data_IF_029502471105
#
_entry.id   IF_029502471105
#
_cell.length_a   1.000
_cell.length_b   1.000
_cell.length_c   1.000
_cell.angle_alpha   90.00
_cell.angle_beta   90.00
_cell.angle_gamma   90.00
#
_symmetry.space_group_name_H-M   'P 1'
#
loop_
_entity.id
_entity.type
_entity.pdbx_description
1 polymer ?
#
# COMPACT_ATOMS: atom_id res chain seq x y z
N UNK A 1 9.04 21.60 -5.23
CA UNK A 1 8.27 21.78 -4.26
C UNK A 1 6.70 21.75 -5.26
N UNK A 2 5.51 21.46 -4.59
CA UNK A 2 3.83 21.48 -4.83
C UNK A 2 3.94 22.56 -3.93
N UNK A 3 3.17 23.87 -4.61
CA UNK A 3 2.24 24.83 -3.61
C UNK A 3 1.16 24.73 -2.97
N UNK A 4 1.30 24.73 -1.93
CA UNK A 4 0.34 24.02 -0.64
C UNK A 4 -1.35 24.85 -1.54
N UNK A 5 -1.07 25.66 -2.06
CA UNK A 5 -2.19 26.37 -2.41
C UNK A 5 -2.65 25.75 -3.72
N UNK A 6 -2.39 24.75 -3.75
CA UNK A 6 -2.41 23.50 -5.22
C UNK A 6 -3.01 22.52 -5.05
N UNK A 7 -2.64 22.37 -3.22
CA UNK A 7 -3.39 20.67 -2.83
C UNK A 7 -4.77 21.00 -2.45
N UNK A 8 -5.61 19.75 -2.65
CA UNK A 8 -6.88 19.58 -1.42
C UNK A 8 -6.60 18.46 -1.14
N UNK A 9 -7.06 18.32 0.26
CA UNK A 9 -6.91 17.21 0.76
C UNK A 9 -8.33 16.80 1.41
N UNK A 10 -8.58 15.15 0.76
CA UNK A 10 -9.59 14.16 1.05
C UNK A 10 -9.26 13.41 1.93
N UNK A 11 -10.36 13.62 3.22
CA UNK A 11 -9.98 13.13 4.60
C UNK A 11 -11.00 12.10 4.58
N UNK A 12 -11.43 10.70 4.07
CA UNK A 12 -12.21 10.16 3.71
C UNK A 12 -12.06 8.63 4.86
N UNK A 13 -13.35 8.08 5.32
CA UNK A 13 -13.88 7.28 5.93
C UNK A 13 -14.61 7.77 7.09
N UNK A 14 -14.87 6.56 8.36
CA UNK A 14 -15.30 6.60 9.37
C UNK A 14 -14.75 7.93 10.51
N UNK A 15 -15.40 8.63 11.38
CA UNK A 15 -15.11 9.01 12.13
C UNK A 15 -14.33 8.39 13.34
N UNK A 16 -13.28 8.84 13.76
CA UNK A 16 -12.89 7.82 14.79
C UNK A 16 -12.16 9.37 16.08
N UNK A 17 -13.32 9.44 17.13
CA UNK A 17 -13.24 10.50 17.83
C UNK A 17 -11.52 10.68 18.49
N UNK A 18 -11.12 11.53 18.78
CA UNK A 18 -9.43 11.87 19.01
C UNK A 18 -8.99 11.35 17.59
N UNK A 19 -9.04 10.94 17.21
CA UNK A 19 -7.84 10.42 15.85
C UNK A 19 -8.10 11.06 14.48
N UNK A 20 -9.22 11.50 14.09
CA UNK A 20 -9.87 12.19 13.31
C UNK A 20 -9.77 13.68 13.34
N UNK A 21 -9.70 14.19 14.83
CA UNK A 21 -9.32 15.58 15.54
C UNK A 21 -7.74 15.38 15.25
N UNK A 22 -7.39 14.96 15.78
CA UNK A 22 -6.14 15.14 15.71
C UNK A 22 -5.43 14.80 14.21
N UNK A 23 -5.75 13.99 13.77
CA UNK A 23 -5.98 13.88 11.97
C UNK A 23 -5.49 15.24 11.17
N UNK A 24 -6.96 15.73 11.56
CA UNK A 24 -7.53 17.19 10.80
C UNK A 24 -6.38 18.62 11.63
N UNK A 25 -5.91 18.56 12.55
CA UNK A 25 -5.42 19.28 13.29
C UNK A 25 -3.43 19.48 12.60
N UNK A 26 -3.17 18.32 12.57
CA UNK A 26 -2.08 17.92 12.18
C UNK A 26 -1.82 18.60 10.63
N UNK A 27 -3.26 18.34 9.59
CA UNK A 27 -3.21 18.57 8.56
C UNK A 27 -3.23 20.16 8.23
N UNK A 28 -3.43 21.07 9.21
CA UNK A 28 -3.70 22.33 9.14
C UNK A 28 -2.52 22.65 10.04
N UNK A 29 -1.72 21.98 11.04
CA UNK A 29 -0.45 22.64 10.94
C UNK A 29 0.77 22.85 10.46
N UNK A 30 0.35 21.41 9.08
CA UNK A 30 1.90 21.32 8.40
C UNK A 30 1.30 21.88 7.07
N UNK A 31 0.07 21.28 6.63
CA UNK A 31 -0.62 22.07 5.18
C UNK A 31 -1.28 23.46 5.26
N UNK A 32 -1.44 24.25 5.97
CA UNK A 32 -2.08 25.58 6.18
C UNK A 32 -2.90 25.83 5.52
N UNK A 33 -2.64 25.70 4.21
CA UNK A 33 -3.54 26.66 3.05
C UNK A 33 -3.70 25.55 1.97
N UNK A 34 -3.67 24.48 2.65
CA UNK A 34 -4.62 23.55 1.61
C UNK A 34 -6.40 23.54 1.82
N UNK A 35 -6.44 22.82 0.98
CA UNK A 35 -8.05 23.07 1.06
C UNK A 35 -8.28 21.84 1.65
N UNK A 36 -9.23 21.74 2.70
CA UNK A 36 -9.56 20.03 3.62
C UNK A 36 -11.11 19.72 3.08
N UNK A 37 -11.06 18.66 2.71
CA UNK A 37 -12.63 17.99 2.11
C UNK A 37 -12.98 17.16 3.09
N UNK A 38 -13.58 17.15 4.22
CA UNK A 38 -14.02 15.49 4.89
C UNK A 38 -14.91 14.77 4.45
N UNK A 39 -14.88 13.60 4.25
CA UNK A 39 -15.97 12.82 3.70
C UNK A 39 -16.23 11.58 4.35
N UNK A 40 -17.18 11.83 4.87
CA UNK A 40 -17.42 10.95 5.84
C UNK A 40 -18.83 10.00 5.91
N UNK A 41 -19.55 9.66 6.68
CA UNK A 41 -21.00 9.07 6.94
C UNK A 41 -21.80 9.91 7.52
N UNK A 42 -22.97 9.81 6.61
CA UNK A 42 -24.52 10.20 7.61
C UNK A 42 -24.73 9.54 9.17
N UNK A 43 -24.94 10.90 10.01
CA UNK A 43 -24.85 10.68 11.45
C UNK A 43 -23.49 10.33 11.86
N UNK A 44 -22.22 10.77 11.17
CA UNK A 44 -21.26 10.97 11.97
C UNK A 44 -21.36 12.13 12.73
N UNK A 45 -20.94 12.18 13.97
CA UNK A 45 -20.20 13.39 15.00
C UNK A 45 -19.05 14.07 14.47
N UNK A 46 -19.64 15.54 14.04
CA UNK A 46 -18.20 15.68 13.66
C UNK A 46 -18.34 17.34 14.38
N UNK A 47 -19.28 17.83 15.45
CA UNK A 47 -19.20 18.57 16.52
C UNK A 47 -17.69 19.39 16.53
N UNK A 48 -16.93 18.31 16.97
CA UNK A 48 -15.34 18.29 17.68
C UNK A 48 -14.81 18.80 16.43
N UNK A 49 -14.73 18.69 15.18
CA UNK A 49 -14.53 19.00 14.21
C UNK A 49 -14.20 20.12 13.54
N UNK A 50 -15.66 21.32 13.63
CA UNK A 50 -15.90 22.39 12.90
C UNK A 50 -14.48 23.30 13.19
N UNK A 51 -14.42 23.75 11.85
CA UNK A 51 -13.49 24.97 11.59
C UNK A 51 -12.01 23.94 11.22
N UNK A 52 -11.51 23.12 11.52
CA UNK A 52 -10.93 21.90 11.15
C UNK A 52 -10.92 21.23 9.51
N UNK A 53 -12.23 21.75 8.91
CA UNK A 53 -12.13 21.56 7.49
C UNK A 53 -12.66 22.42 6.78
N UNK A 54 -12.93 22.46 5.18
CA UNK A 54 -13.08 23.54 4.83
C UNK A 54 -14.70 23.45 3.48
N UNK A 55 -14.82 22.02 3.17
CA UNK A 55 -15.80 21.15 2.97
C UNK A 55 -16.43 19.87 3.75
N UNK A 56 -17.51 19.52 4.26
CA UNK A 56 -17.85 18.57 4.91
C UNK A 56 -19.22 17.61 3.73
N UNK A 57 -18.49 16.43 3.45
CA UNK A 57 -19.35 15.79 2.72
C UNK A 57 -19.78 14.36 3.37
N UNK A 58 -21.11 14.18 3.40
CA UNK A 58 -21.95 13.17 4.21
C UNK A 58 -22.41 12.10 2.98
N UNK A 59 -22.02 10.96 3.51
CA UNK A 59 -22.20 9.95 2.62
C UNK A 59 -22.84 9.12 3.35
N UNK A 60 -24.36 8.33 2.61
CA UNK A 60 -24.97 6.87 3.15
C UNK A 60 -23.88 6.41 2.99
N UNK A 61 -23.80 5.31 4.23
CA UNK A 61 -22.96 4.33 4.32
C UNK A 61 -23.39 2.67 3.84
N UNK A 62 -23.01 1.77 2.97
CA UNK A 62 -23.35 0.84 2.35
C UNK A 62 -23.28 -0.03 3.54
N UNK A 63 -24.00 -1.34 2.99
CA UNK A 63 -24.00 -2.26 4.53
C UNK A 63 -22.67 -2.97 3.33
N UNK A 64 -22.05 -3.63 4.83
CA UNK A 64 -20.68 -4.26 4.98
C UNK A 64 -21.27 -5.58 4.85
N UNK A 65 -20.40 -6.60 4.07
CA UNK A 65 -20.57 -8.25 4.08
C UNK A 65 -19.24 -8.69 4.52
N UNK A 66 -19.72 -9.42 5.62
CA UNK A 66 -19.26 -10.24 6.30
C UNK A 66 -18.08 -11.32 5.29
N UNK A 67 -16.65 -11.13 4.95
CA UNK A 67 -15.34 -12.01 4.68
C UNK A 67 -15.03 -13.02 5.01
N UNK A 68 -14.74 -12.76 6.62
CA UNK A 68 -14.03 -14.37 7.29
C UNK A 68 -14.76 -14.24 8.53
N UNK A 69 -16.10 -15.09 8.59
CA UNK A 69 -16.75 -15.48 9.59
C UNK A 69 -15.92 -15.57 10.85
N UNK A 70 -14.43 -16.13 10.57
CA UNK A 70 -13.80 -17.04 11.73
C UNK A 70 -13.49 -15.34 12.47
N UNK A 71 -12.92 -15.02 11.99
CA UNK A 71 -12.26 -13.42 12.27
C UNK A 71 -13.25 -12.46 12.58
N UNK A 72 -14.32 -12.58 12.18
CA UNK A 72 -15.62 -11.34 11.97
C UNK A 72 -15.39 -9.95 11.25
N UNK A 73 -14.81 -10.15 10.23
CA UNK A 73 -14.15 -9.39 9.27
C UNK A 73 -14.90 -8.73 7.92
N UNK A 74 -15.10 -7.65 7.67
CA UNK A 74 -16.82 -7.02 6.74
C UNK A 74 -15.38 -6.46 5.74
N UNK A 75 -16.11 -6.78 4.62
CA UNK A 75 -15.32 -5.83 3.64
C UNK A 75 -15.95 -4.22 3.06
N UNK A 76 -15.16 -3.63 3.34
CA UNK A 76 -15.25 -1.70 3.16
C UNK A 76 -15.29 -1.20 1.63
N UNK A 77 -14.96 -2.37 0.99
CA UNK A 77 -14.47 -2.01 -0.71
C UNK A 77 -15.51 -0.75 -1.27
N UNK A 78 -16.95 -0.70 -0.97
CA UNK A 78 -17.56 0.06 -1.48
C UNK A 78 -17.83 1.29 -0.35
N UNK A 79 -17.40 1.32 0.65
CA UNK A 79 -17.14 2.29 1.65
C UNK A 79 -16.17 3.39 0.80
N UNK A 80 -14.91 2.56 0.39
CA UNK A 80 -13.34 2.86 0.63
C UNK A 80 -14.20 4.26 -1.24
N UNK A 81 -14.61 3.58 -1.80
CA UNK A 81 -15.14 4.49 -3.10
C UNK A 81 -16.44 5.03 -2.77
N UNK A 82 -16.92 5.24 -2.30
CA UNK A 82 -17.85 6.16 -2.59
C UNK A 82 -17.67 7.46 -1.30
N UNK A 83 -16.70 7.02 -0.42
CA UNK A 83 -16.13 8.33 0.65
C UNK A 83 -15.00 8.90 -0.16
N UNK A 84 -14.72 8.13 -1.29
CA UNK A 84 -13.46 8.61 -1.96
C UNK A 84 -13.67 9.41 -3.22
N UNK A 85 -14.58 8.89 -4.04
CA UNK A 85 -15.59 9.59 -5.32
C UNK A 85 -15.99 11.25 -4.76
N UNK A 86 -16.95 10.82 -3.73
CA UNK A 86 -17.28 12.27 -3.38
C UNK A 86 -16.90 13.20 -2.88
N UNK A 87 -15.81 12.63 -1.99
CA UNK A 87 -14.35 13.78 -1.50
C UNK A 87 -13.98 14.60 -2.80
N UNK A 88 -13.62 13.25 -3.75
CA UNK A 88 -12.54 13.88 -4.67
C UNK A 88 -13.88 14.76 -5.93
N UNK A 89 -14.98 14.64 -5.58
CA UNK A 89 -15.81 15.51 -6.46
C UNK A 89 -15.93 16.96 -6.17
N UNK A 90 -15.64 17.22 -4.64
CA UNK A 90 -15.37 18.32 -4.08
C UNK A 90 -14.23 19.06 -4.07
N UNK A 91 -13.12 18.70 -3.83
CA UNK A 91 -12.26 19.11 -4.89
C UNK A 91 -11.79 20.01 -5.31
N UNK A 92 -11.06 21.03 -5.53
CA UNK A 92 -10.77 21.85 -6.55
C UNK A 92 -9.58 22.15 -6.99
N UNK A 93 -8.64 21.81 -6.08
CA UNK A 93 -7.21 21.54 -6.23
C UNK A 93 -6.44 21.03 -7.54
N UNK A 94 -5.64 21.59 -7.78
CA UNK A 94 -4.50 20.83 -8.77
C UNK A 94 -4.18 19.33 -8.06
N UNK A 95 -3.85 19.49 -7.69
CA UNK A 95 -3.59 17.87 -6.49
C UNK A 95 -3.89 17.76 -5.45
N UNK A 96 -4.43 16.48 -5.75
CA UNK A 96 -5.12 15.93 -4.39
C UNK A 96 -4.44 15.05 -3.75
N UNK A 97 -4.22 15.11 -2.23
CA UNK A 97 -4.00 14.09 -1.26
C UNK A 97 -4.93 13.43 -0.51
N UNK A 98 -5.84 12.22 -0.98
CA UNK A 98 -6.59 11.65 -0.51
C UNK A 98 -6.21 10.72 0.92
N UNK A 99 -6.48 10.70 2.01
CA UNK A 99 -6.24 9.94 2.88
C UNK A 99 -7.21 9.30 3.91
N UNK A 100 -6.54 8.10 4.85
CA UNK A 100 -7.94 7.79 5.70
C UNK A 100 -8.01 8.61 7.06
N UNK A 101 -9.06 8.73 7.45
CA UNK A 101 -9.56 9.64 8.90
C UNK A 101 -8.93 9.00 9.90
N UNK A 102 -7.99 7.91 9.74
CA UNK A 102 -7.33 7.45 11.44
C UNK A 102 -5.42 7.67 10.72
N UNK A 103 -5.15 8.37 9.86
CA UNK A 103 -3.68 8.90 9.65
C UNK A 103 -3.17 10.18 10.00
N UNK A 104 -1.81 10.14 10.72
CA UNK A 104 -1.59 11.76 11.41
C UNK A 104 -0.49 11.76 10.87
N UNK A 105 -0.64 12.96 9.83
CA UNK A 105 0.56 13.63 9.63
C UNK A 105 1.49 14.23 10.70
N UNK A 106 3.05 14.18 10.51
CA UNK A 106 3.94 14.06 11.95
C UNK A 106 4.96 15.48 10.65
N UNK A 107 4.67 15.70 9.93
CA UNK A 107 5.54 16.90 9.03
C UNK A 107 4.84 16.98 7.87
N UNK A 108 5.73 18.15 6.96
CA UNK A 108 5.65 18.52 5.46
C UNK A 108 6.24 17.49 4.12
N UNK A 109 7.10 16.51 5.29
CA UNK A 109 7.92 15.74 4.48
C UNK A 109 6.98 15.50 2.30
N UNK A 110 5.76 15.17 2.43
CA UNK A 110 4.94 14.70 1.51
C UNK A 110 5.04 16.05 0.27
N UNK A 111 5.15 17.28 0.55
CA UNK A 111 5.55 18.22 -0.48
C UNK A 111 6.93 17.87 -1.01
N UNK A 112 8.22 17.33 -0.28
CA UNK A 112 9.61 17.28 -0.99
C UNK A 112 9.30 15.87 -1.97
N UNK A 113 8.43 15.10 -1.81
CA UNK A 113 8.62 13.87 -2.64
C UNK A 113 8.85 13.67 -4.20
N UNK A 114 9.42 13.26 -5.02
CA UNK A 114 9.88 13.70 -5.83
C UNK A 114 10.02 12.12 -6.46
N UNK A 115 9.16 11.82 -7.53
CA UNK A 115 9.70 10.98 -8.56
C UNK A 115 10.98 10.58 -9.22
N UNK A 116 11.87 9.93 -8.69
CA UNK A 116 13.17 9.18 -9.21
C UNK A 116 13.20 8.34 -10.46
N UNK A 117 12.01 7.57 -10.54
CA UNK A 117 11.54 6.76 -11.91
C UNK A 117 10.72 7.38 -12.70
N UNK A 118 11.10 8.07 -13.32
CA UNK A 118 9.75 8.84 -13.98
C UNK A 118 10.47 8.41 -15.00
N UNK A 119 10.91 7.63 -16.18
CA UNK A 119 10.54 7.17 -17.24
C UNK A 119 9.33 6.07 -16.99
N UNK A 120 8.67 5.73 -18.09
CA UNK A 120 7.17 5.27 -18.08
C UNK A 120 7.17 4.60 -19.87
N UNK A 121 6.96 3.49 -19.44
CA UNK A 121 6.05 3.00 -21.08
C UNK A 121 4.83 3.91 -20.86
N UNK A 122 4.14 4.44 -21.71
CA UNK A 122 3.13 4.48 -22.72
C UNK A 122 2.30 3.89 -22.61
N UNK A 123 2.65 2.87 -23.02
CA UNK A 123 1.48 1.59 -23.28
C UNK A 123 0.86 0.82 -22.24
N UNK A 124 1.89 1.11 -20.96
CA UNK A 124 1.45 0.59 -19.69
C UNK A 124 0.75 1.64 -18.92
N UNK A 125 0.83 2.91 -19.24
CA UNK A 125 0.26 3.80 -18.33
C UNK A 125 -1.16 4.27 -18.38
N UNK A 126 -2.22 4.29 -17.73
CA UNK A 126 -3.52 4.99 -17.46
C UNK A 126 -3.07 6.55 -16.63
N UNK A 127 -2.60 6.99 -15.90
CA UNK A 127 -2.64 8.01 -15.44
C UNK A 127 -1.23 9.13 -15.87
N UNK A 128 -1.46 10.45 -16.00
CA UNK A 128 -1.09 11.76 -16.91
C UNK A 128 0.12 11.27 -15.94
N UNK A 129 0.51 11.43 -14.89
CA UNK A 129 1.59 11.42 -14.12
C UNK A 129 1.54 9.99 -12.47
N UNK A 130 2.35 9.54 -12.09
CA UNK A 130 2.58 8.43 -11.27
C UNK A 130 1.88 8.87 -10.02
N UNK A 131 1.05 8.01 -9.72
CA UNK A 131 0.18 8.76 -8.20
C UNK A 131 1.21 7.98 -6.73
N UNK A 132 1.95 9.01 -6.17
CA UNK A 132 2.07 8.47 -5.10
C UNK A 132 1.55 7.56 -4.00
N UNK A 133 2.13 6.86 -3.41
CA UNK A 133 1.12 5.71 -2.60
C UNK A 133 2.20 5.29 -1.85
N UNK A 134 1.45 5.22 -0.16
CA UNK A 134 1.90 4.61 1.08
C UNK A 134 2.61 3.10 0.85
N UNK A 135 3.61 2.69 1.26
CA UNK A 135 4.65 1.26 1.44
C UNK A 135 3.74 0.37 2.32
N UNK A 136 3.66 0.91 3.26
CA UNK A 136 2.53 -0.08 4.12
C UNK A 136 1.19 -0.64 3.66
N UNK A 137 1.35 -1.84 3.53
CA UNK A 137 0.17 -2.87 2.51
C UNK A 137 0.45 -2.65 1.13
N UNK A 138 1.47 -1.99 0.49
CA UNK A 138 1.95 -2.23 -0.52
C UNK A 138 2.81 -3.51 -0.67
N UNK A 139 2.23 -4.80 -1.25
CA UNK A 139 2.99 -5.52 -1.23
C UNK A 139 3.53 -6.17 -2.82
N UNK A 140 4.50 -6.79 -2.44
CA UNK A 140 5.21 -7.60 -3.88
C UNK A 140 4.83 -8.76 -4.04
N UNK A 141 4.30 -9.34 -5.02
CA UNK A 141 4.17 -10.88 -5.07
C UNK A 141 5.78 -11.33 -5.33
N UNK A 142 5.91 -12.52 -4.51
CA UNK A 142 7.03 -13.13 -4.39
C UNK A 142 7.07 -14.81 -4.30
N UNK A 143 7.23 -15.38 -5.65
CA UNK A 143 6.86 -16.30 -5.82
C UNK A 143 7.98 -17.79 -4.79
N UNK A 144 9.39 -17.10 -4.60
CA UNK A 144 9.99 -18.07 -3.63
C UNK A 144 9.37 -17.96 -2.25
N UNK A 145 8.18 -17.14 -1.51
CA UNK A 145 8.20 -17.30 -0.31
C UNK A 145 6.72 -18.02 -0.06
N UNK A 146 6.95 -19.23 0.49
CA UNK A 146 5.76 -19.91 1.14
C UNK A 146 5.05 -19.50 1.84
N UNK A 147 5.91 -18.41 3.04
CA UNK A 147 4.52 -18.07 4.14
C UNK A 147 4.46 -16.76 3.86
N UNK A 148 4.21 -16.21 2.36
CA UNK A 148 3.59 -14.80 2.11
C UNK A 148 2.27 -14.86 1.66
N UNK A 149 1.97 -13.70 1.45
CA UNK A 149 0.70 -13.58 0.94
C UNK A 149 0.99 -13.41 -0.64
N UNK A 150 0.57 -14.28 -1.53
CA UNK A 150 0.83 -14.20 -2.73
C UNK A 150 -0.46 -12.90 -3.56
N UNK A 151 -0.16 -11.68 -3.31
CA UNK A 151 -1.38 -10.87 -3.60
C UNK A 151 -0.11 -10.09 -4.91
N UNK A 152 -1.03 -10.32 -6.02
CA UNK A 152 -0.65 -9.09 -7.24
C UNK A 152 -1.69 -8.13 -6.93
N UNK A 153 -1.33 -6.89 -7.83
CA UNK A 153 -2.11 -5.95 -7.85
C UNK A 153 -2.81 -4.85 -6.50
N UNK A 154 -1.61 -5.39 -5.31
CA UNK A 154 -1.92 -5.34 -4.06
C UNK A 154 -1.04 -3.71 -3.34
N UNK A 155 -1.52 -2.46 -3.42
CA UNK A 155 -1.12 -1.14 -3.79
C UNK A 155 -1.97 -0.84 -2.12
N UNK A 156 -1.15 -0.02 -1.56
CA UNK A 156 -1.87 0.39 -0.05
C UNK A 156 -2.94 1.19 -0.47
N UNK A 157 -4.40 1.43 -0.08
CA UNK A 157 -5.15 2.27 0.18
C UNK A 157 -5.31 3.12 1.07
N UNK A 158 -4.17 2.95 1.69
CA UNK A 158 -4.23 4.02 2.96
C UNK A 158 -4.00 5.57 2.58
N UNK A 159 -3.09 6.11 1.50
CA UNK A 159 -2.69 7.66 0.98
C UNK A 159 -2.60 7.34 0.11
N UNK A 160 -2.92 8.88 -1.20
CA UNK A 160 -2.52 8.40 -2.27
C UNK A 160 -2.25 9.90 -2.71
N UNK A 161 -1.25 10.44 -3.31
CA UNK A 161 -1.34 11.96 -3.66
C UNK A 161 -1.13 11.73 -5.17
N UNK A 162 -1.34 12.79 -6.10
CA UNK A 162 -1.77 12.76 -7.65
C UNK A 162 -2.14 14.14 -8.10
N UNK A 163 -2.20 13.97 -9.20
CA UNK A 163 -2.99 14.73 -9.61
C UNK A 163 -4.57 14.63 -9.25
N UNK A 164 -5.57 15.75 -9.76
CA UNK A 164 -6.69 15.53 -9.27
C UNK A 164 -6.97 14.38 -10.53
N UNK A 165 -7.52 14.40 -11.71
CA UNK A 165 -7.73 13.68 -12.75
C UNK A 165 -7.41 12.33 -12.25
N UNK A 166 -6.22 12.23 -12.07
CA UNK A 166 -5.42 10.82 -12.09
C UNK A 166 -6.46 10.20 -10.91
N UNK A 167 -6.41 10.47 -9.61
CA UNK A 167 -6.95 10.51 -8.63
C UNK A 167 -8.69 10.03 -9.23
N UNK A 168 -9.54 10.87 -9.67
CA UNK A 168 -10.64 10.58 -10.05
C UNK A 168 -10.89 9.59 -10.89
N UNK A 169 -9.53 9.20 -11.76
CA UNK A 169 -9.71 8.33 -12.56
C UNK A 169 -9.26 6.64 -12.01
N UNK A 170 -8.58 6.97 -11.15
CA UNK A 170 -8.54 5.74 -9.85
C UNK A 170 -9.31 5.43 -9.89
N UNK A 171 -10.18 6.26 -9.08
CA UNK A 171 -11.90 5.77 -8.30
C UNK A 171 -12.67 5.48 -9.19
N UNK A 172 -12.51 6.09 -10.41
CA UNK A 172 -14.11 5.95 -11.62
C UNK A 172 -13.93 4.25 -11.65
N UNK A 173 -14.12 3.09 -10.76
CA UNK A 173 -14.32 2.08 -11.34
C UNK A 173 -15.65 1.56 -10.58
N UNK A 174 -16.53 0.26 -11.14
CA UNK A 174 -17.45 -0.21 -10.32
C UNK A 174 -17.51 -0.52 -8.78
N UNK A 175 -18.96 -0.38 -8.16
CA UNK A 175 -18.84 -0.46 -7.17
C UNK A 175 -19.01 -2.37 -7.55
N UNK A 176 -18.60 -3.03 -6.28
CA UNK A 176 -18.90 -4.36 -5.83
C UNK A 176 -20.39 -4.88 -5.35
N UNK A 177 -20.75 -6.31 -6.69
CA UNK A 177 -22.07 -6.36 -6.16
C UNK A 177 -21.72 -7.69 -4.92
N UNK A 178 -22.67 -7.06 -3.74
CA UNK A 178 -22.59 -7.76 -2.53
C UNK A 178 -23.99 -8.39 -2.10
N UNK A 179 -23.77 -9.66 -1.83
CA UNK A 179 -23.21 -10.30 -1.36
C UNK A 179 -22.10 -11.21 -1.93
N UNK A 180 -22.31 -11.56 -3.31
CA UNK A 180 -21.35 -12.36 -4.25
C UNK A 180 -19.91 -12.32 -4.26
N UNK A 181 -19.64 -10.96 -3.76
CA UNK A 181 -18.31 -10.70 -4.25
C UNK A 181 -17.35 -10.74 -2.76
N UNK A 182 -17.79 -10.78 -1.83
CA UNK A 182 -17.67 -10.84 -0.12
C UNK A 182 -18.31 -12.05 0.33
N UNK A 183 -18.64 -13.36 -0.63
CA UNK A 183 -18.69 -14.44 -0.27
C UNK A 183 -18.08 -15.09 -1.64
N UNK A 184 -17.89 -15.00 -2.30
CA UNK A 184 -17.68 -15.77 -3.56
C UNK A 184 -16.76 -16.86 -3.41
N UNK A 185 -16.12 -17.12 -2.49
CA UNK A 185 -15.45 -18.37 -2.08
C UNK A 185 -16.25 -19.64 -1.45
N UNK A 186 -17.78 -19.26 -0.88
CA UNK A 186 -19.00 -19.70 -0.30
C UNK A 186 -19.42 -20.70 -1.48
N UNK A 187 -19.31 -19.93 -2.82
CA UNK A 187 -19.74 -21.23 -4.57
C UNK A 187 -18.82 -21.41 -5.09
N UNK A 188 -17.48 -20.87 -5.03
CA UNK A 188 -16.17 -21.32 -6.10
C UNK A 188 -15.23 -22.15 -4.91
N UNK A 189 -14.78 -23.37 -5.93
CA UNK A 189 -13.49 -24.06 -5.08
C UNK A 189 -12.52 -23.08 -4.78
N UNK A 190 -11.52 -23.32 -3.68
CA UNK A 190 -10.53 -22.90 -3.02
C UNK A 190 -9.73 -23.65 -2.88
N UNK A 191 -8.59 -23.22 -3.39
CA UNK A 191 -7.27 -23.89 -3.41
C UNK A 191 -7.14 -24.99 -1.84
N UNK A 192 -6.82 -25.66 -1.58
CA UNK A 192 -6.01 -26.29 -0.44
C UNK A 192 -4.78 -25.98 -0.11
N UNK A 193 -3.84 -25.35 -0.49
CA UNK A 193 -2.74 -24.88 -0.16
C UNK A 193 -2.82 -23.78 0.22
N UNK A 194 -3.92 -22.46 0.06
CA UNK A 194 -4.31 -21.43 0.62
C UNK A 194 -4.00 -20.74 2.00
N UNK A 195 -3.34 -20.10 2.38
CA UNK A 195 -2.40 -19.30 3.43
C UNK A 195 -3.76 -18.72 4.24
N UNK A 196 -4.55 -18.13 3.14
CA UNK A 196 -6.37 -17.43 4.03
C UNK A 196 -7.09 -18.21 3.70
N UNK A 197 -7.53 -19.50 4.30
CA UNK A 197 -8.68 -19.98 4.15
C UNK A 197 -9.64 -19.74 4.73
N UNK A 198 -9.60 -18.87 6.01
CA UNK A 198 -10.94 -18.60 6.21
C UNK A 198 -11.62 -17.33 5.47
N UNK A 199 -10.69 -16.52 4.48
CA UNK A 199 -11.33 -15.59 3.55
C UNK A 199 -12.66 -15.89 2.54
N UNK A 200 -13.77 -15.74 2.43
CA UNK A 200 -14.04 -15.70 1.21
C UNK A 200 -14.57 -15.11 0.33
N UNK A 201 -13.54 -13.85 0.47
CA UNK A 201 -14.23 -12.77 -0.49
C UNK A 201 -12.99 -12.94 -1.81
N UNK A 202 -13.99 -12.50 -3.10
CA UNK A 202 -13.40 -12.53 -4.65
C UNK A 202 -11.67 -11.93 -4.38
N UNK A 203 -11.45 -11.04 -3.89
CA UNK A 203 -10.11 -10.35 -3.36
C UNK A 203 -10.11 -9.06 -2.23
N UNK A 204 -9.23 -8.44 -2.17
CA UNK A 204 -9.19 -7.85 -1.00
C UNK A 204 -9.35 -6.10 -1.83
N UNK A 205 -9.86 -5.15 -1.27
CA UNK A 205 -10.64 -3.63 -1.84
C UNK A 205 -8.88 -3.01 -2.62
N UNK A 206 -8.01 -3.38 -1.53
CA UNK A 206 -6.08 -2.88 -2.55
C UNK A 206 -6.61 -3.50 -4.13
N UNK A 207 -6.60 -4.92 -4.13
CA UNK A 207 -6.67 -5.53 -5.18
C UNK A 207 -7.49 -5.50 -6.31
N UNK A 208 -8.43 -4.81 -5.84
CA UNK A 208 -9.55 -4.45 -6.49
C UNK A 208 -9.55 -3.10 -7.38
N UNK A 209 -9.55 -2.15 -6.52
CA UNK A 209 -8.89 -0.50 -7.18
C UNK A 209 -8.06 -1.00 -8.38
N UNK A 210 -6.57 -1.54 -7.75
CA UNK A 210 -6.01 -1.41 -8.93
C UNK A 210 -5.85 -2.62 -10.13
N UNK A 211 -6.15 -3.79 -9.63
CA UNK A 211 -6.20 -4.79 -11.32
C UNK A 211 -7.70 -3.85 -11.78
N UNK A 212 -9.35 -3.15 -11.80
CA UNK A 212 -9.80 -2.56 -12.26
C UNK A 212 -9.13 -1.64 -13.17
N UNK A 213 -8.22 -0.87 -12.43
CA UNK A 213 -7.38 -0.27 -13.05
C UNK A 213 -6.77 -0.71 -14.11
N UNK A 214 -6.01 -1.60 -13.90
CA UNK A 214 -4.96 -2.50 -14.86
C UNK A 214 -6.31 -2.84 -16.10
N UNK A 215 -6.98 -3.22 -15.79
CA UNK A 215 -7.86 -3.59 -17.21
C UNK A 215 -8.29 -2.76 -17.97
N UNK A 216 -8.03 -1.81 -17.74
CA UNK A 216 -8.69 -0.92 -18.55
C UNK A 216 -7.41 -0.17 -19.96
N UNK A 217 -5.94 -0.99 -19.36
CA UNK A 217 -5.07 -0.81 -20.26
C UNK A 217 -4.55 -2.13 -20.59
N UNK A 218 -4.82 -3.29 -19.76
CA UNK A 218 -4.16 -4.53 -20.56
C UNK A 218 -5.93 -5.28 -20.58
N UNK A 219 -6.32 -5.23 -21.51
CA UNK A 219 -7.71 -5.68 -22.49
C UNK A 219 -7.90 -7.00 -21.77
N UNK A 220 -6.63 -7.68 -22.21
CA UNK A 220 -6.61 -9.51 -22.08
C UNK A 220 -6.47 -9.94 -20.66
N UNK A 221 -6.14 -8.74 -19.73
CA UNK A 221 -5.99 -9.31 -18.26
C UNK A 221 -7.38 -10.48 -17.74
N UNK A 222 -7.22 -11.69 -17.28
CA UNK A 222 -7.92 -12.27 -16.87
C UNK A 222 -7.28 -12.63 -14.98
N UNK A 223 -7.84 -11.77 -14.62
CA UNK A 223 -7.58 -11.61 -13.41
C UNK A 223 -9.08 -11.36 -12.09
N UNK A 224 -9.88 -12.71 -11.83
CA UNK A 224 -11.30 -12.80 -11.69
C UNK A 224 -10.82 -12.92 -9.89
N UNK A 225 -10.21 -13.68 -9.09
CA UNK A 225 -9.86 -13.95 -7.75
C UNK A 225 -8.50 -13.47 -7.39
N UNK A 226 -8.42 -13.37 -6.11
CA UNK A 226 -7.22 -13.39 -5.68
C UNK A 226 -5.86 -14.46 -5.97
N UNK A 227 -6.76 -15.51 -5.82
CA UNK A 227 -5.94 -16.89 -6.56
C UNK A 227 -5.60 -17.18 -7.80
N UNK A 228 -5.83 -16.16 -8.72
CA UNK A 228 -5.60 -16.20 -9.97
C UNK A 228 -4.08 -15.74 -10.28
N UNK A 229 -3.03 -16.23 -10.06
CA UNK A 229 -1.53 -16.05 -9.79
C UNK A 229 -0.81 -16.71 -10.95
N UNK A 230 -1.20 -16.39 -12.56
CA UNK A 230 -0.18 -16.49 -13.88
C UNK A 230 1.05 -16.15 -13.97
N UNK A 231 2.34 -16.35 -14.59
CA UNK A 231 3.19 -15.48 -15.29
C UNK A 231 2.84 -14.12 -15.82
N UNK A 232 1.37 -14.53 -16.63
CA UNK A 232 1.14 -13.60 -17.52
C UNK A 232 0.26 -12.37 -16.21
N UNK A 233 -0.55 -12.88 -15.34
CA UNK A 233 -1.09 -12.01 -14.36
C UNK A 233 0.14 -10.92 -13.33
N UNK A 234 0.79 -12.04 -13.16
CA UNK A 234 2.32 -11.43 -12.14
C UNK A 234 3.05 -10.58 -13.19
N UNK A 235 3.34 -10.36 -14.54
CA UNK A 235 4.23 -9.56 -15.40
C UNK A 235 3.19 -8.06 -15.48
N UNK A 236 2.06 -8.53 -15.68
CA UNK A 236 0.95 -7.33 -15.77
C UNK A 236 1.11 -6.57 -14.01
N UNK A 237 1.01 -7.36 -13.62
CA UNK A 237 0.56 -6.68 -12.15
C UNK A 237 2.03 -5.63 -11.79
N UNK A 238 2.95 -6.34 -12.19
CA UNK A 238 4.31 -5.46 -11.92
C UNK A 238 4.50 -4.19 -13.03
N UNK A 239 4.25 -4.46 -14.18
CA UNK A 239 4.11 -3.45 -15.67
C UNK A 239 3.51 -2.59 -15.05
N UNK A 240 2.27 -2.82 -14.77
CA UNK A 240 1.04 -1.96 -14.61
C UNK A 240 1.40 -0.91 -13.38
N UNK A 241 2.05 -1.21 -12.37
CA UNK A 241 1.98 -0.97 -11.02
C UNK A 241 2.99 0.30 -11.27
N UNK A 242 4.74 -0.15 -11.43
CA UNK A 242 5.32 0.27 -11.78
C UNK A 242 5.43 1.54 -12.82
N UNK A 243 4.75 1.76 -13.82
CA UNK A 243 4.11 2.35 -14.19
C UNK A 243 3.41 3.41 -14.12
N UNK A 244 2.71 2.84 -13.13
CA UNK A 244 1.21 3.95 -12.56
C UNK A 244 1.69 4.54 -10.98
N UNK A 245 2.36 4.25 -10.75
CA UNK A 245 2.52 4.49 -8.90
C UNK A 245 3.71 4.70 -8.69
N UNK A 246 4.60 5.44 -7.56
CA UNK A 246 5.43 5.34 -7.05
C UNK A 246 5.19 5.27 -5.46
N UNK A 247 6.22 4.14 -4.92
CA UNK A 247 5.88 3.89 -3.47
C UNK A 247 7.14 4.61 -2.73
N UNK A 248 6.31 5.21 -1.92
CA UNK A 248 7.57 5.87 -0.50
C UNK A 248 7.38 5.27 0.74
N UNK A 249 8.08 5.52 1.28
CA UNK A 249 8.09 4.75 3.02
C UNK A 249 7.25 5.96 4.05
N UNK A 250 6.94 5.15 5.01
CA UNK A 250 6.26 5.74 6.33
C UNK A 250 6.93 7.10 6.51
N UNK A 251 9.16 6.99 6.93
CA UNK A 251 9.84 8.44 7.01
C UNK A 251 9.82 9.01 5.80
N UNK A 252 9.37 8.82 4.38
CA UNK A 252 9.47 9.93 3.41
C UNK A 252 7.93 10.68 3.31
N UNK A 253 7.05 9.66 3.81
CA UNK A 253 5.71 10.54 3.79
C UNK A 253 5.64 11.48 4.89
N UNK A 254 6.12 10.77 6.27
CA UNK A 254 5.96 12.18 7.41
C UNK A 254 4.11 11.28 8.15
N UNK A 255 3.82 10.38 7.36
CA UNK A 255 2.66 9.57 8.23
C UNK A 255 2.66 8.90 9.17
N UNK A 256 2.10 8.45 10.34
CA UNK A 256 1.85 7.19 11.06
C UNK A 256 0.23 6.99 10.96
N UNK A 257 0.31 5.52 11.11
CA UNK A 257 -1.38 5.05 11.82
C UNK A 257 -1.46 5.04 13.29
N UNK A 258 -1.91 5.58 13.73
CA UNK A 258 -2.78 5.76 15.05
C UNK A 258 -3.06 4.11 15.96
N UNK A 259 -3.22 3.20 14.84
CA UNK A 259 -3.43 1.88 15.67
C UNK A 259 -2.33 1.25 16.05
N UNK A 260 -2.35 0.45 17.49
CA UNK A 260 -1.17 0.44 18.24
C UNK A 260 -0.40 -1.20 17.59
N UNK A 261 -1.55 -1.89 17.04
CA UNK A 261 -1.04 -3.06 15.99
C UNK A 261 0.08 -2.99 14.63
N UNK A 262 -0.37 -1.64 14.27
CA UNK A 262 0.57 -1.19 13.20
C UNK A 262 1.79 -0.14 13.76
N UNK A 263 2.08 0.23 14.78
CA UNK A 263 2.79 0.59 15.50
C UNK A 263 4.07 0.01 15.83
N UNK A 264 3.68 -1.58 16.15
CA UNK A 264 4.50 -2.61 16.30
C UNK A 264 4.99 -3.26 14.78
N UNK A 265 4.39 -2.79 14.09
CA UNK A 265 5.12 -3.61 12.55
C UNK A 265 6.57 -2.95 12.48
N UNK A 266 7.13 -1.82 12.74
CA UNK A 266 7.97 -1.68 13.19
C UNK A 266 9.39 -2.52 13.15
N UNK A 267 8.82 -3.51 14.14
CA UNK A 267 9.12 -4.90 14.70
C UNK A 267 9.76 -5.76 13.74
N UNK A 268 9.07 -5.98 12.49
CA UNK A 268 8.69 -6.44 11.68
C UNK A 268 9.31 -6.62 10.30
N UNK A 269 10.86 -6.59 11.24
CA UNK A 269 12.15 -6.94 9.89
C UNK A 269 11.80 -8.26 9.31
N UNK A 270 11.34 -8.91 9.51
CA UNK A 270 10.40 -10.30 9.81
C UNK A 270 8.98 -10.71 9.07
N UNK A 271 8.29 -8.84 8.80
CA UNK A 271 6.89 -9.53 8.51
C UNK A 271 7.03 -10.23 7.24
N UNK A 272 5.95 -11.43 7.63
CA UNK A 272 5.43 -12.45 6.61
C UNK A 272 5.08 -11.49 5.13
N UNK A 273 5.02 -9.94 5.02
CA UNK A 273 4.15 -9.42 3.93
C UNK A 273 5.87 -8.75 3.48
N UNK A 274 6.48 -8.89 2.03
CA UNK A 274 7.26 -8.19 1.47
C UNK A 274 6.32 -6.92 1.00
N UNK A 275 6.81 -6.32 1.77
CA UNK A 275 6.57 -4.90 1.04
C UNK A 275 7.08 -4.38 0.04
N UNK A 276 6.28 -3.59 -1.27
CA UNK A 276 6.82 -2.99 -2.59
C UNK A 276 8.06 -2.02 -2.42
N UNK A 277 8.89 -2.83 -1.58
CA UNK A 277 10.22 -1.46 -1.11
C UNK A 277 10.76 -1.00 -2.23
N UNK A 278 11.40 0.40 -2.24
CA UNK A 278 12.29 0.88 -2.82
C UNK A 278 13.26 0.00 -4.09
N UNK A 279 13.77 -0.74 -3.32
CA UNK A 279 14.79 -2.35 -4.22
C UNK A 279 14.23 -2.60 -5.05
N UNK A 280 12.60 -3.48 -4.64
CA UNK A 280 11.49 -3.93 -5.75
C UNK A 280 11.25 -3.04 -7.03
N UNK A 281 10.90 -1.94 -6.06
CA UNK A 281 10.25 -0.81 -7.58
C UNK A 281 11.51 -0.55 -8.80
N UNK A 282 12.79 -0.53 -7.70
CA UNK A 282 13.82 -0.28 -9.27
C UNK A 282 13.92 -1.44 -9.74
N UNK A 283 13.84 -2.52 -9.32
CA UNK A 283 13.82 -3.76 -10.13
C UNK A 283 12.56 -3.92 -11.38
N UNK A 284 12.14 -3.74 -11.27
CA UNK A 284 10.77 -3.34 -11.86
C UNK A 284 10.46 -2.15 -13.17
N UNK A 285 11.31 -1.03 -12.15
CA UNK A 285 11.27 0.20 -13.27
C UNK A 285 12.93 -0.47 -14.19
N UNK A 286 13.52 -1.25 -13.68
CA UNK A 286 14.61 -1.59 -14.88
C UNK A 286 13.64 -2.56 -16.32
N UNK A 287 13.00 -3.47 -15.14
CA UNK A 287 12.52 -4.53 -16.11
C UNK A 287 11.55 -3.85 -17.53
N UNK A 288 10.88 -2.91 -17.09
CA UNK A 288 9.82 -2.76 -17.60
C UNK A 288 9.91 -1.26 -17.97
N UNK A 289 10.42 -0.03 -17.64
CA UNK A 289 10.48 1.39 -17.83
C UNK A 289 11.98 1.80 -18.68
N UNK A 290 12.81 1.02 -17.76
CA UNK A 290 14.16 2.06 -18.48
C UNK A 290 15.70 0.63 -18.07
N UNK A 291 15.79 0.32 -18.69
CA UNK A 291 17.15 -0.97 -18.72
C UNK A 291 18.40 -0.18 -18.17
N UNK A 292 18.64 0.95 -18.36
CA UNK A 292 19.92 1.84 -18.32
C UNK A 292 20.03 2.48 -17.04
N UNK A 293 18.70 2.33 -15.97
CA UNK A 293 18.58 2.91 -14.75
C UNK A 293 19.34 2.73 -13.83
N UNK A 294 20.54 3.84 -14.12
CA UNK A 294 21.68 3.38 -12.42
C UNK A 294 21.32 4.15 -11.22
N UNK A 295 20.83 3.63 -10.35
CA UNK A 295 19.98 4.08 -9.24
C UNK A 295 21.35 4.08 -8.17
N UNK A 296 22.24 5.43 -7.86
CA UNK A 296 22.92 5.12 -6.65
C UNK A 296 22.54 5.20 -5.10
N UNK A 297 21.64 4.45 -4.83
CA UNK A 297 21.19 4.20 -3.51
C UNK A 297 22.37 3.63 -3.00
N UNK A 298 23.25 4.22 -1.43
CA UNK A 298 24.04 3.23 -0.73
C UNK A 298 23.44 2.24 0.20
N UNK A 299 21.95 2.32 0.32
CA UNK A 299 21.53 1.69 1.43
C UNK A 299 20.69 0.16 0.02
N UNK A 300 21.12 0.12 -1.18
CA UNK A 300 20.42 -1.00 -2.40
C UNK A 300 21.83 -1.92 -1.53
N UNK A 301 22.69 -1.62 -1.38
CA UNK A 301 23.88 -2.57 -0.75
C UNK A 301 23.62 -3.60 0.40
N UNK A 302 22.68 -3.13 1.11
CA UNK A 302 21.93 -4.08 2.24
C UNK A 302 21.38 -5.06 1.53
N UNK A 303 20.65 -4.81 0.86
CA UNK A 303 20.06 -5.63 0.37
C UNK A 303 20.26 -6.59 -0.97
N UNK A 304 21.27 -6.27 -1.30
CA UNK A 304 22.91 -7.12 -2.31
C UNK A 304 22.96 -8.09 -1.64
N UNK A 305 23.13 -8.17 0.06
CA UNK A 305 23.54 -9.70 0.50
C UNK A 305 22.88 -10.67 0.48
N UNK A 306 23.54 -11.51 0.04
CA UNK A 306 22.46 -13.18 0.12
C UNK A 306 22.14 -13.61 0.59
N UNK A 307 23.36 -13.10 2.01
CA UNK A 307 23.34 -13.96 3.17
C UNK A 307 21.95 -13.14 4.67
N UNK A 308 21.38 -12.32 3.37
CA UNK A 308 20.07 -11.50 4.28
C UNK A 308 18.74 -12.16 3.84
N UNK A 309 18.83 -12.39 2.94
CA UNK A 309 17.81 -12.97 2.63
C UNK A 309 17.50 -14.64 3.31
N UNK A 310 18.90 -15.63 2.94
CA UNK A 310 18.84 -16.50 4.23
C UNK A 310 18.55 -16.25 5.51
N UNK A 311 19.17 -15.32 6.23
CA UNK A 311 18.90 -14.63 7.44
C UNK A 311 17.27 -14.98 8.06
N UNK A 312 16.58 -13.73 6.72
CA UNK A 312 15.14 -13.22 6.90
C UNK A 312 14.31 -14.97 7.04
N UNK A 313 14.96 -15.79 6.19
CA UNK A 313 13.77 -17.17 5.75
C UNK A 313 14.10 -17.79 7.18
N UNK A 314 15.03 -18.34 7.67
CA UNK A 314 15.36 -18.74 8.79
C UNK A 314 15.09 -18.18 10.19
N UNK A 315 14.85 -16.45 10.37
CA UNK A 315 13.96 -16.01 11.14
C UNK A 315 12.41 -15.96 10.96
N UNK A 316 12.05 -15.88 10.31
CA UNK A 316 10.51 -16.20 9.82
C UNK A 316 10.23 -17.88 10.19
N UNK A 317 10.95 -19.36 9.66
CA UNK A 317 10.93 -20.35 10.20
C UNK A 317 10.58 -20.05 11.57
N UNK A 318 11.58 -19.63 12.63
CA UNK A 318 11.70 -19.66 13.78
C UNK A 318 10.22 -19.33 14.59
N UNK A 319 9.82 -18.41 14.20
CA UNK A 319 8.53 -17.33 14.17
C UNK A 319 7.26 -18.17 13.95
N UNK A 320 7.53 -19.22 13.24
CA UNK A 320 5.93 -19.91 12.69
C UNK A 320 6.44 -21.56 12.59
N UNK A 321 7.41 -22.23 13.11
CA UNK A 321 8.02 -23.50 13.50
C UNK A 321 7.49 -23.74 14.83
N UNK A 322 6.80 -25.25 14.84
CA UNK A 322 6.74 -25.90 16.15
C UNK A 322 8.15 -25.81 17.36
N UNK A 323 7.80 -25.69 18.67
CA UNK A 323 8.56 -25.54 19.35
C UNK A 323 10.21 -26.60 19.51
N UNK A 324 10.05 -27.50 18.70
CA UNK A 324 11.22 -28.53 18.53
C UNK A 324 12.37 -28.33 17.59
N UNK A 325 12.20 -27.16 16.38
CA UNK A 325 12.91 -27.13 15.47
C UNK A 325 13.82 -25.56 15.82
N UNK A 326 13.63 -25.02 17.18
CA UNK A 326 13.36 -23.37 17.07
C UNK A 326 15.27 -23.80 17.72
N UNK A 327 15.98 -24.21 17.79
CA UNK A 327 17.40 -24.63 18.92
C UNK A 327 18.35 -24.21 17.48
N UNK A 328 18.52 -25.31 16.49
CA UNK A 328 19.23 -25.54 15.60
C UNK A 328 18.80 -24.72 14.40
N UNK A 329 17.47 -23.72 14.37
CA UNK A 329 17.59 -22.53 13.55
C UNK A 329 18.16 -21.17 14.24
N UNK A 330 18.31 -21.33 15.41
CA UNK A 330 18.87 -20.18 16.11
C UNK A 330 20.44 -19.78 15.94
N UNK A 331 20.56 -21.32 16.20
CA UNK A 331 21.85 -21.58 16.25
C UNK A 331 22.83 -20.81 13.93
N UNK A 332 21.79 -21.42 13.42
CA UNK A 332 21.63 -21.10 11.72
C UNK A 332 21.57 -19.76 11.99
N UNK A 333 20.56 -18.87 12.39
CA UNK A 333 20.50 -17.53 12.70
C UNK A 333 22.05 -16.57 12.98
N UNK A 334 22.36 -17.15 14.05
CA UNK A 334 23.55 -16.82 14.75
C UNK A 334 24.87 -16.93 13.76
N UNK A 335 25.05 -17.90 12.98
CA UNK A 335 26.12 -18.00 12.19
C UNK A 335 25.96 -17.02 10.88
N UNK A 336 24.37 -16.95 10.16
CA UNK A 336 24.69 -15.46 9.55
C UNK A 336 24.67 -14.25 9.82
N UNK A 337 24.05 -14.11 10.81
CA UNK A 337 24.43 -12.82 11.66
C UNK A 337 25.82 -12.32 11.87
N UNK A 338 26.84 -13.43 11.67
CA UNK A 338 28.23 -13.32 11.77
C UNK A 338 28.79 -13.15 10.82
N UNK A 339 28.17 -13.60 9.97
CA UNK A 339 28.70 -13.89 8.73
C UNK A 339 28.18 -12.49 7.88
N UNK A 340 27.36 -11.87 8.00
CA UNK A 340 26.64 -10.81 7.90
C UNK A 340 27.59 -9.33 7.97
N UNK A 341 27.80 -9.39 9.36
CA UNK A 341 28.68 -8.42 10.23
C UNK A 341 30.00 -8.47 9.25
N UNK A 342 30.42 -9.89 9.36
CA UNK A 342 31.91 -9.86 8.68
C UNK A 342 32.10 -9.02 7.31
N UNK A 343 30.84 -9.76 6.57
CA UNK A 343 31.23 -9.04 5.22
C UNK A 343 30.52 -7.53 5.25
N UNK A 344 29.88 -6.99 6.24
CA UNK A 344 29.52 -5.94 6.40
C UNK A 344 30.91 -4.48 6.70
N UNK A 345 31.90 -5.39 7.61
CA UNK A 345 33.09 -4.83 8.22
C UNK A 345 34.41 -4.95 6.91
N UNK A 346 34.08 -6.13 5.97
CA UNK A 346 35.09 -6.05 5.17
C UNK A 346 34.74 -5.09 3.74
N UNK A 347 33.30 -4.84 3.28
CA UNK A 347 33.15 -4.00 2.67
C UNK A 347 33.32 -2.80 2.92
N UNK A 348 33.47 -2.23 4.13
CA UNK A 348 33.70 -0.93 4.85
C UNK A 348 34.97 -0.70 4.69
N UNK A 349 35.87 -1.61 4.73
CA UNK A 349 37.73 -1.68 4.52
C UNK A 349 38.14 -1.13 3.21
N UNK A 350 37.58 -1.56 1.95
CA UNK A 350 38.01 -1.80 0.45
C UNK A 350 37.69 -0.27 0.23
N UNK A 351 36.54 0.84 1.15
CA UNK A 351 36.79 2.14 0.58
C UNK A 351 37.73 3.21 0.92
N UNK A 352 38.85 2.88 1.43
CA UNK A 352 39.94 3.74 2.14
C UNK A 352 41.11 3.61 1.12
N UNK A 353 40.87 3.45 -0.01
CA UNK A 353 42.24 3.70 -0.53
C UNK A 353 41.87 4.52 -1.91
#
# INVERSE_FOLDING_TARGET
>A
MVNLDNISIVVQGQIVPKVTLLCLKNLRKYLPNAEIILSTWENSDVSNLVGLYDVLVFNKAPKTVMFDDVKNKYNNINRILISSQSGLEHARRKYILRIRSDLILKNDNLLYLFDDLSKRNFKSSLFKQKIFVYEKFSIKYDEKNEIKQRMLFHISDWCYFGLKEDLVELFNIPFVKEPDFSRYFVTHAKSVNDIHKTRLWKMSPEQYIISENAKKVFKNLNFENYLDITDENIQISEDFIINNFRIFSEKEWGFSSYKKEYKNMKMFLFAPYVYYSKFEQLKDYKKYCDKNANIKDEKLFLYKIPYYEKLRKHVLQIFFSPFYKKFSEMVSIFYYLLKFTFTFFKGGVCRKK
#
